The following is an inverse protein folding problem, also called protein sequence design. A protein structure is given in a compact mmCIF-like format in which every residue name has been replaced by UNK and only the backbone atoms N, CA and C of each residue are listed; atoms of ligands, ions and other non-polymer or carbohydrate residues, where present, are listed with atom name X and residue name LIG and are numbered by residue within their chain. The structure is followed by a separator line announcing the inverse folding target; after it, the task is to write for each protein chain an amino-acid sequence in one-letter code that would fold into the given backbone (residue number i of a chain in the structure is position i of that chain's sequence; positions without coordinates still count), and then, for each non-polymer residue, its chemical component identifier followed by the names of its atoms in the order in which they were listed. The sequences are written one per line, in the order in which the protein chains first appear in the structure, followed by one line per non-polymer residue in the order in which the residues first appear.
data_IF_248485939659
#
_entry.id   IF_248485939659
#
_cell.length_a   1.000
_cell.length_b   1.000
_cell.length_c   1.000
_cell.angle_alpha   90.00
_cell.angle_beta   90.00
_cell.angle_gamma   90.00
#
_symmetry.space_group_name_H-M   'P 1'
#
loop_
_entity.id
_entity.type
_entity.pdbx_description
1 polymer ?
#
# COMPACT_ATOMS: atom_id res chain seq x y z
N UNK A 1 -20.41 5.16 53.28
CA UNK A 1 -19.96 3.98 52.09
C UNK A 1 -21.18 3.82 51.05
N UNK A 2 -21.89 4.37 50.89
CA UNK A 2 -23.23 4.41 49.92
C UNK A 2 -23.10 5.31 48.81
N UNK A 3 -21.99 6.38 48.48
CA UNK A 3 -21.57 7.09 47.65
C UNK A 3 -20.93 6.65 46.33
N UNK A 4 -20.05 5.50 46.50
CA UNK A 4 -19.28 4.98 45.45
C UNK A 4 -19.64 4.71 44.55
N UNK A 5 -20.48 3.90 44.97
CA UNK A 5 -21.70 2.85 43.81
C UNK A 5 -22.60 3.97 42.69
N UNK A 6 -22.88 5.54 43.34
CA UNK A 6 -23.21 6.38 42.31
C UNK A 6 -22.94 6.77 41.32
N UNK A 7 -21.41 6.52 41.21
CA UNK A 7 -20.58 6.86 39.94
C UNK A 7 -20.44 6.32 38.71
N UNK A 8 -22.04 6.26 38.16
CA UNK A 8 -21.89 5.45 36.89
C UNK A 8 -21.89 5.75 35.54
N UNK A 9 -22.21 7.41 35.76
CA UNK A 9 -22.31 8.70 34.76
C UNK A 9 -21.40 8.60 33.74
N UNK A 10 -19.85 8.25 34.19
CA UNK A 10 -18.45 8.42 33.75
C UNK A 10 -18.15 6.54 32.97
N UNK A 11 -18.66 5.77 33.41
CA UNK A 11 -18.29 4.60 33.32
C UNK A 11 -18.72 3.86 31.83
N UNK A 12 -19.55 3.91 30.83
CA UNK A 12 -20.08 4.02 30.17
C UNK A 12 -19.53 4.86 28.81
N UNK A 13 -18.77 5.86 28.95
CA UNK A 13 -18.22 6.54 27.55
C UNK A 13 -16.81 5.31 27.83
N UNK A 14 -16.34 5.11 29.10
CA UNK A 14 -15.26 4.10 28.86
C UNK A 14 -15.40 3.14 28.63
N UNK A 15 -16.60 2.07 28.82
CA UNK A 15 -16.79 0.88 28.06
C UNK A 15 -16.88 1.15 26.65
N UNK A 16 -17.22 1.86 26.40
CA UNK A 16 -17.89 1.71 24.76
C UNK A 16 -16.35 2.45 23.86
N UNK A 17 -15.71 3.19 24.90
CA UNK A 17 -14.46 3.67 23.84
C UNK A 17 -14.09 2.92 23.58
N UNK A 18 -13.67 1.83 24.59
CA UNK A 18 -12.29 0.59 24.97
C UNK A 18 -13.43 -0.21 23.83
N UNK A 19 -14.74 -0.57 23.72
CA UNK A 19 -15.11 -1.44 22.73
C UNK A 19 -14.82 -0.91 21.26
N UNK A 20 -15.21 -0.08 20.94
CA UNK A 20 -14.69 0.68 19.68
C UNK A 20 -13.51 0.53 19.34
N UNK A 21 -12.66 0.59 20.03
CA UNK A 21 -11.12 0.95 20.01
C UNK A 21 -10.57 -0.71 19.88
N UNK A 22 -11.40 -1.63 20.43
CA UNK A 22 -11.00 -2.63 20.41
C UNK A 22 -11.20 -3.31 19.24
N UNK A 23 -12.46 -3.24 18.62
CA UNK A 23 -13.12 -3.44 17.70
C UNK A 23 -12.39 -2.86 16.15
N UNK A 24 -11.75 -1.82 16.12
CA UNK A 24 -11.30 -1.17 15.33
C UNK A 24 -9.62 -1.88 15.02
N UNK A 25 -9.04 -2.14 16.33
CA UNK A 25 -8.09 -3.00 16.16
C UNK A 25 -7.86 -4.13 15.50
N UNK A 26 -8.50 -4.94 15.82
CA UNK A 26 -8.96 -5.86 15.05
C UNK A 26 -9.15 -5.78 13.60
N UNK A 27 -9.58 -4.95 13.55
CA UNK A 27 -10.22 -4.61 11.40
C UNK A 27 -8.90 -4.29 11.05
N UNK A 28 -8.45 -3.77 11.64
CA UNK A 28 -7.02 -3.24 11.02
C UNK A 28 -6.24 -4.06 10.79
N UNK A 29 -6.06 -5.20 11.84
CA UNK A 29 -5.28 -6.25 11.81
C UNK A 29 -5.69 -7.81 11.04
N UNK A 30 -6.69 -7.33 10.86
CA UNK A 30 -7.48 -8.25 9.52
C UNK A 30 -7.10 -7.93 8.24
N UNK A 31 -7.08 -6.86 8.07
CA UNK A 31 -7.07 -6.16 6.75
C UNK A 31 -5.43 -5.72 5.87
N UNK A 32 -4.72 -5.81 7.36
CA UNK A 32 -3.06 -5.74 7.18
C UNK A 32 -3.01 -7.28 6.91
N UNK A 33 -3.24 -8.45 7.19
CA UNK A 33 -2.70 -9.72 7.06
C UNK A 33 -3.89 -10.15 5.59
N UNK A 34 -5.18 -9.60 5.83
CA UNK A 34 -5.50 -10.06 4.42
C UNK A 34 -5.59 -9.36 2.97
N UNK A 35 -4.92 -8.34 3.13
CA UNK A 35 -3.89 -7.17 2.13
C UNK A 35 -2.67 -8.50 1.47
N UNK A 36 -1.94 -8.71 2.31
CA UNK A 36 -0.57 -9.51 1.64
C UNK A 36 -1.23 -11.18 1.24
N UNK A 37 -2.20 -11.31 1.99
CA UNK A 37 -3.13 -12.89 1.29
C UNK A 37 -3.63 -12.83 -0.21
N UNK A 38 -4.33 -11.46 -0.15
CA UNK A 38 -4.49 -11.23 -1.52
C UNK A 38 -3.69 -11.15 -2.52
N UNK A 39 -2.85 -10.10 -1.97
CA UNK A 39 -1.76 -9.83 -3.30
C UNK A 39 -0.99 -11.17 -3.80
N UNK A 40 -0.53 -12.30 -2.57
CA UNK A 40 -0.22 -13.18 -3.35
C UNK A 40 -1.11 -14.46 -3.72
N UNK A 41 -2.51 -14.19 -3.72
CA UNK A 41 -3.55 -15.04 -4.55
C UNK A 41 -3.62 -14.29 -5.97
N UNK A 42 -3.76 -12.98 -5.99
CA UNK A 42 -3.68 -12.19 -7.67
C UNK A 42 -2.24 -12.48 -8.36
N UNK A 43 -1.22 -12.28 -7.30
CA UNK A 43 -0.16 -12.84 -8.04
C UNK A 43 0.38 -14.29 -8.46
N UNK A 44 -0.17 -15.51 -7.93
CA UNK A 44 -0.37 -16.60 -8.30
C UNK A 44 -1.48 -16.63 -9.17
N UNK A 45 -2.38 -16.41 -9.32
CA UNK A 45 -3.45 -16.27 -10.97
C UNK A 45 -2.85 -15.58 -11.85
N UNK A 46 -1.86 -14.71 -11.56
CA UNK A 46 -1.46 -13.88 -12.80
C UNK A 46 0.05 -14.78 -13.20
N UNK A 47 0.21 -15.22 -12.38
CA UNK A 47 1.62 -16.62 -13.09
C UNK A 47 1.45 -17.52 -13.43
N UNK A 48 -0.28 -17.94 -13.18
CA UNK A 48 -0.96 -19.13 -13.61
C UNK A 48 -1.67 -18.78 -15.30
N UNK A 49 -1.85 -17.63 -15.63
CA UNK A 49 -2.32 -17.05 -16.49
C UNK A 49 -1.76 -16.38 -17.42
N UNK A 50 -0.51 -16.40 -17.53
CA UNK A 50 0.36 -15.88 -18.40
C UNK A 50 -0.08 -14.82 -20.04
N UNK A 51 -0.42 -13.64 -19.67
CA UNK A 51 -0.63 -12.84 -21.25
C UNK A 51 0.36 -13.78 -22.33
N UNK A 52 -0.74 -12.95 -23.62
CA UNK A 52 0.07 -13.18 -24.97
C UNK A 52 1.78 -12.69 -25.29
N UNK A 53 2.43 -11.67 -24.38
CA UNK A 53 2.95 -11.43 -24.71
C UNK A 53 4.27 -11.72 -23.56
N UNK A 54 5.82 -11.64 -23.39
CA UNK A 54 6.41 -11.81 -22.87
C UNK A 54 6.57 -10.71 -21.45
N UNK A 55 5.97 -9.33 -21.76
CA UNK A 55 6.09 -8.40 -21.26
C UNK A 55 5.00 -8.12 -20.32
N UNK A 56 3.31 -8.75 -20.35
CA UNK A 56 2.33 -8.97 -19.31
C UNK A 56 2.71 -9.68 -18.31
N UNK A 57 3.82 -10.76 -18.54
CA UNK A 57 4.22 -11.59 -17.05
C UNK A 57 5.05 -11.09 -16.44
N UNK A 58 5.30 -9.85 -16.23
CA UNK A 58 6.63 -9.13 -15.42
C UNK A 58 5.49 -8.86 -14.28
N UNK A 59 6.46 -8.82 -13.18
CA UNK A 59 6.34 -9.27 -11.50
C UNK A 59 4.96 -7.73 -11.40
N UNK A 60 4.04 -7.90 -10.93
CA UNK A 60 3.54 -6.62 -10.74
C UNK A 60 3.69 -5.49 -9.61
N UNK A 61 4.76 -4.80 -10.51
CA UNK A 61 5.41 -3.36 -9.29
C UNK A 61 4.41 -2.67 -9.24
N UNK A 62 3.79 -1.98 -8.02
CA UNK A 62 3.20 -1.19 -7.29
C UNK A 62 3.76 -0.07 -7.79
N UNK A 63 3.32 0.56 -8.59
CA UNK A 63 3.89 2.25 -9.75
C UNK A 63 4.45 2.75 -8.76
N UNK A 64 6.20 2.79 -9.36
CA UNK A 64 6.73 3.71 -8.59
C UNK A 64 7.42 5.10 -9.48
N UNK A 65 6.95 6.17 -9.48
CA UNK A 65 7.02 7.16 -10.74
C UNK A 65 8.18 7.45 -10.76
N UNK A 66 9.69 6.88 -9.85
CA UNK A 66 10.84 6.88 -10.09
C UNK A 66 11.94 5.68 -9.56
N UNK A 67 12.56 5.33 -10.67
CA UNK A 67 13.29 3.60 -10.63
C UNK A 67 14.27 3.68 -9.77
N UNK A 68 14.40 2.36 -9.14
CA UNK A 68 14.94 2.60 -7.71
C UNK A 68 15.35 0.84 -7.53
N UNK A 69 16.42 1.06 -7.19
CA UNK A 69 17.08 -0.43 -6.55
C UNK A 69 17.34 -0.86 -5.51
N UNK A 70 17.43 -2.24 -5.03
CA UNK A 70 18.14 -2.60 -3.56
C UNK A 70 18.85 -2.84 -3.44
N UNK A 71 19.69 -1.88 -2.43
CA UNK A 71 20.98 -2.52 -1.41
C UNK A 71 20.86 -3.06 -0.82
N UNK A 72 21.51 -4.29 -0.48
CA UNK A 72 21.08 -5.99 0.02
C UNK A 72 21.01 -5.73 1.42
N UNK A 73 19.61 -6.32 1.34
CA UNK A 73 18.88 -6.39 2.95
C UNK A 73 18.34 -5.09 3.89
N UNK A 74 17.11 -5.14 3.43
CA UNK A 74 16.16 -3.73 3.29
C UNK A 74 16.45 -2.35 3.56
N UNK A 75 16.52 -1.79 1.91
CA UNK A 75 16.49 -0.54 1.89
C UNK A 75 16.26 -0.19 0.12
N UNK A 76 15.50 0.70 0.30
CA UNK A 76 14.98 0.85 -1.14
C UNK A 76 15.65 2.58 -1.59
N UNK A 77 16.58 2.37 -2.71
CA UNK A 77 17.28 3.56 -3.15
C UNK A 77 16.80 4.10 -4.17
N UNK A 78 17.25 5.43 -4.42
CA UNK A 78 17.04 5.50 -5.96
C UNK A 78 18.13 4.83 -7.13
N UNK A 79 17.48 4.39 -8.04
CA UNK A 79 18.44 3.90 -9.76
C UNK A 79 18.87 5.16 -10.15
N UNK A 80 19.90 5.85 -9.54
CA UNK A 80 20.86 6.74 -10.56
C UNK A 80 21.55 6.46 -11.74
N UNK A 81 21.89 5.18 -12.06
CA UNK A 81 22.53 4.70 -13.20
C UNK A 81 21.00 4.42 -14.53
N UNK A 82 19.65 4.47 -13.95
CA UNK A 82 18.87 3.97 -14.99
C UNK A 82 17.46 5.03 -14.71
N UNK A 83 17.47 5.93 -14.02
CA UNK A 83 15.98 6.61 -13.48
C UNK A 83 14.83 6.27 -14.34
N UNK A 84 14.70 5.95 -15.14
CA UNK A 84 13.17 6.04 -15.85
C UNK A 84 12.96 7.06 -16.22
N UNK A 85 11.61 7.19 -17.14
CA UNK A 85 11.04 8.25 -17.73
C UNK A 85 9.50 8.34 -17.46
N UNK A 86 8.45 9.37 -16.54
CA UNK A 86 7.74 9.83 -16.56
C UNK A 86 6.40 9.40 -17.40
N UNK A 87 7.18 9.49 -18.85
CA UNK A 87 6.67 8.65 -20.40
C UNK A 87 6.44 7.21 -19.92
N UNK A 88 7.54 6.47 -20.33
CA UNK A 88 7.47 5.19 -19.90
C UNK A 88 7.05 4.55 -18.63
N UNK A 89 7.04 5.26 -17.27
CA UNK A 89 6.63 4.48 -16.23
C UNK A 89 5.04 4.77 -15.98
N UNK A 90 4.26 5.92 -16.40
CA UNK A 90 3.18 6.35 -16.82
C UNK A 90 2.58 6.13 -18.35
N UNK A 91 2.99 5.34 -19.31
CA UNK A 91 2.46 4.99 -20.45
C UNK A 91 2.03 6.57 -21.23
N UNK A 92 2.43 8.11 -20.70
CA UNK A 92 1.95 9.15 -21.00
C UNK A 92 2.84 9.73 -21.73
N UNK A 93 2.59 10.30 -23.38
CA UNK A 93 3.41 11.32 -24.04
C UNK A 93 3.81 12.46 -23.45
N UNK A 94 4.93 12.62 -23.01
CA UNK A 94 5.44 13.90 -22.06
C UNK A 94 6.02 14.84 -23.25
N UNK A 95 6.89 14.79 -24.37
CA UNK A 95 7.53 15.58 -25.24
C UNK A 95 7.11 16.90 -25.98
N UNK A 96 5.85 16.59 -25.66
CA UNK A 96 4.92 17.97 -26.24
C UNK A 96 4.48 19.15 -25.36
N UNK A 97 4.57 18.48 -23.93
CA UNK A 97 4.28 19.13 -22.45
C UNK A 97 5.06 20.40 -22.32
N UNK A 98 6.70 20.35 -22.30
CA UNK A 98 7.30 21.66 -22.17
C UNK A 98 7.69 21.83 -23.47
N UNK A 99 7.44 23.16 -23.75
CA UNK A 99 7.84 24.46 -25.37
C UNK A 99 8.84 25.25 -24.05
N UNK A 100 10.11 24.93 -24.56
CA UNK A 100 11.23 25.50 -24.01
C UNK A 100 11.21 26.66 -25.27
N UNK A 101 11.37 28.32 -24.64
CA UNK A 101 11.00 29.60 -25.34
C UNK A 101 12.86 29.38 -25.69
N UNK A 102 12.35 29.56 -27.03
CA UNK A 102 13.61 29.97 -28.27
C UNK A 102 14.76 31.06 -27.16
#
# INVERSE_FOLDING_TARGET
MRKLFKNKKGQGLVEYGILVGGIALVALAATAILGHKTTDLIGTVAASLPGAHDEDNGAIVSGQLVNTTTTGQSGFVLDGQNPGSFSSNLGIDVDGLIVEPN
#
